data_IF_048488213150
#
_entry.id   IF_048488213150
#
_cell.length_a   1.000
_cell.length_b   1.000
_cell.length_c   1.000
_cell.angle_alpha   90.00
_cell.angle_beta   90.00
_cell.angle_gamma   90.00
#
_symmetry.space_group_name_H-M   'P 1'
#
loop_
_entity.id
_entity.type
_entity.pdbx_description
1 polymer ?
#
# COMPACT_ATOMS: atom_id res chain seq x y z
N UNK A 1 6.56 -24.06 7.53
CA UNK A 1 5.76 -24.97 7.32
C UNK A 1 5.50 -24.43 5.82
N UNK A 2 5.75 -24.83 4.29
CA UNK A 2 5.68 -24.09 3.60
C UNK A 2 3.74 -23.80 2.43
N UNK A 3 3.64 -23.24 2.35
CA UNK A 3 1.41 -22.87 1.90
C UNK A 3 1.60 -24.37 0.90
N UNK A 4 0.80 -24.64 0.92
CA UNK A 4 -0.05 -25.19 -0.03
C UNK A 4 0.39 -24.63 -1.57
N UNK A 5 0.89 -25.47 -2.69
CA UNK A 5 1.55 -24.61 -3.65
C UNK A 5 0.08 -24.35 -4.48
N UNK A 6 -1.17 -24.71 -3.64
CA UNK A 6 -2.39 -24.43 -4.64
C UNK A 6 -2.94 -23.63 -4.41
N UNK A 7 -2.72 -22.93 -3.10
CA UNK A 7 -3.75 -21.62 -2.70
C UNK A 7 -2.41 -20.47 -3.63
N UNK A 8 -1.46 -20.67 -3.55
CA UNK A 8 -0.63 -19.40 -4.49
C UNK A 8 -1.74 -18.74 -5.53
N UNK A 9 -1.48 -17.02 -5.00
CA UNK A 9 -1.70 -16.14 -6.29
C UNK A 9 -0.69 -15.42 -7.13
N UNK A 10 -1.24 -14.95 -8.06
CA UNK A 10 -0.80 -14.77 -9.35
C UNK A 10 0.56 -13.67 -8.90
N UNK A 11 0.65 -12.75 -8.00
CA UNK A 11 1.14 -11.63 -7.51
C UNK A 11 2.47 -11.99 -7.49
N UNK A 12 3.66 -11.48 -8.27
CA UNK A 12 4.58 -11.88 -7.54
C UNK A 12 5.43 -11.02 -7.32
N UNK A 13 6.40 -11.20 -5.87
CA UNK A 13 7.46 -10.29 -4.96
C UNK A 13 7.52 -8.99 -5.73
N UNK A 14 8.06 -8.82 -6.84
CA UNK A 14 8.74 -7.52 -7.58
C UNK A 14 7.85 -6.66 -7.86
N UNK A 15 6.32 -7.05 -7.95
CA UNK A 15 4.92 -6.23 -8.36
C UNK A 15 4.87 -6.06 -6.93
N UNK A 16 4.96 -6.78 -6.13
CA UNK A 16 4.84 -5.66 -4.43
C UNK A 16 5.85 -5.06 -4.71
N UNK A 17 7.15 -4.98 -4.42
CA UNK A 17 7.58 -3.80 -4.04
C UNK A 17 7.51 -2.71 -4.99
N UNK A 18 7.64 -2.77 -6.38
CA UNK A 18 7.25 -1.78 -7.47
C UNK A 18 6.00 -1.01 -6.81
N UNK A 19 4.40 -1.94 -6.53
CA UNK A 19 3.67 -0.96 -6.07
C UNK A 19 3.73 -0.22 -4.65
N UNK A 20 5.05 -0.68 -3.48
CA UNK A 20 4.91 0.05 -2.20
C UNK A 20 5.43 1.27 -2.53
N UNK A 21 6.45 1.52 -2.66
CA UNK A 21 6.52 3.06 -3.17
C UNK A 21 5.61 3.95 -3.51
N UNK A 22 4.90 3.55 -4.53
CA UNK A 22 4.13 4.51 -5.27
C UNK A 22 2.42 4.10 -3.98
N UNK A 23 2.33 3.45 -3.47
CA UNK A 23 1.45 3.62 -2.62
C UNK A 23 1.61 4.19 -1.18
N UNK A 24 3.23 4.69 -0.94
CA UNK A 24 3.60 5.62 0.15
C UNK A 24 3.04 7.20 -0.79
N UNK A 25 3.44 7.33 -1.67
CA UNK A 25 3.32 8.50 -2.38
C UNK A 25 1.99 8.59 -2.18
N UNK A 26 0.75 8.16 -2.57
CA UNK A 26 -0.38 7.99 -2.63
C UNK A 26 -1.05 8.17 -1.56
N UNK A 27 -0.01 7.78 -0.23
CA UNK A 27 -0.48 7.87 1.49
C UNK A 27 -0.55 9.38 1.75
N UNK A 28 1.15 10.00 0.92
CA UNK A 28 1.61 11.24 1.51
C UNK A 28 0.44 12.23 0.58
N UNK A 29 0.00 11.74 -0.67
CA UNK A 29 -0.83 12.70 -1.75
C UNK A 29 -2.30 12.93 -0.89
N UNK A 30 -3.14 11.43 -0.13
CA UNK A 30 -4.01 11.84 0.32
C UNK A 30 -4.02 12.61 1.33
N UNK A 31 -2.94 12.60 2.31
CA UNK A 31 -3.53 12.77 3.66
C UNK A 31 -2.59 14.41 3.70
N UNK A 32 -1.37 14.68 2.86
CA UNK A 32 -0.89 16.41 2.90
C UNK A 32 -1.72 16.89 2.09
N UNK A 33 -2.06 16.68 0.69
CA UNK A 33 -2.42 17.43 -0.94
C UNK A 33 -4.33 17.32 -0.23
N UNK A 34 -4.69 15.85 -0.21
CA UNK A 34 -6.52 16.07 -0.35
C UNK A 34 -7.25 16.04 0.67
N UNK A 35 -6.48 15.98 2.18
CA UNK A 35 -7.31 16.32 3.47
C UNK A 35 -6.75 17.37 3.75
N UNK A 36 -5.63 17.72 3.57
CA UNK A 36 -4.75 18.63 4.33
C UNK A 36 -4.28 18.35 5.59
N UNK A 37 -4.12 16.81 6.04
CA UNK A 37 -3.94 16.65 7.54
C UNK A 37 -2.36 15.87 7.71
N UNK A 38 -1.65 16.09 7.61
CA UNK A 38 -0.54 15.84 7.46
C UNK A 38 0.11 14.79 8.51
N UNK A 39 0.03 13.44 8.03
CA UNK A 39 0.40 12.77 9.17
C UNK A 39 2.13 12.51 9.48
N UNK A 40 2.39 12.01 11.10
CA UNK A 40 3.52 11.93 11.32
C UNK A 40 4.34 10.98 10.23
N UNK A 41 5.36 10.90 10.09
CA UNK A 41 6.06 10.18 8.82
C UNK A 41 6.13 8.48 9.61
N UNK A 42 6.32 8.51 10.75
CA UNK A 42 5.60 6.68 11.06
C UNK A 42 4.98 5.85 11.11
N UNK A 43 3.88 7.05 10.06
CA UNK A 43 2.23 6.61 10.06
C UNK A 43 2.37 6.36 8.99
N UNK A 44 2.83 6.94 7.91
CA UNK A 44 2.85 6.25 6.55
C UNK A 44 3.70 5.28 6.34
N UNK A 45 4.79 5.31 6.79
CA UNK A 45 6.09 3.72 6.85
C UNK A 45 4.95 2.62 7.42
N UNK A 46 4.01 2.95 8.52
CA UNK A 46 3.36 1.80 9.48
C UNK A 46 2.16 1.50 8.07
N UNK A 47 1.33 2.60 7.59
CA UNK A 47 0.15 2.09 6.78
C UNK A 47 0.78 1.52 5.05
N UNK A 48 1.95 1.74 4.95
CA UNK A 48 2.49 1.12 3.50
C UNK A 48 2.72 -0.09 4.34
N UNK A 49 3.47 -0.69 5.32
CA UNK A 49 3.94 -2.24 5.85
C UNK A 49 3.00 -2.75 5.92
N UNK A 50 1.76 -2.53 6.39
CA UNK A 50 0.48 -3.04 6.33
C UNK A 50 -0.02 -3.25 5.15
N UNK A 51 -0.14 -1.88 4.63
CA UNK A 51 -0.72 -1.90 2.92
C UNK A 51 0.10 -3.50 2.28
N UNK A 52 1.37 -3.21 2.30
CA UNK A 52 2.24 -4.28 2.08
C UNK A 52 1.77 -5.72 2.11
N UNK A 53 1.68 -5.93 3.91
CA UNK A 53 1.14 -6.92 3.92
C UNK A 53 0.19 -8.27 3.86
N UNK A 54 -0.71 -7.35 2.87
CA UNK A 54 -2.11 -7.48 1.93
C UNK A 54 -0.97 -8.73 1.11
N UNK A 55 0.60 -8.23 0.61
CA UNK A 55 0.66 -9.67 -0.80
C UNK A 55 1.13 -10.52 -0.27
N UNK A 56 1.45 -11.08 1.16
CA UNK A 56 1.41 -12.17 1.68
C UNK A 56 0.25 -12.87 1.90
N UNK A 57 -0.78 -12.77 2.22
CA UNK A 57 -2.59 -13.04 2.14
C UNK A 57 -2.52 -13.18 0.38
N UNK A 58 -2.18 -12.79 -0.24
CA UNK A 58 -2.58 -12.56 -1.75
C UNK A 58 -1.51 -14.05 -2.34
N UNK A 59 -0.32 -13.76 -2.15
CA UNK A 59 0.76 -14.54 -3.06
C UNK A 59 0.81 -15.72 -2.28
N UNK A 60 0.19 -16.27 -1.20
CA UNK A 60 0.60 -17.38 -0.64
C UNK A 60 -1.07 -18.12 -0.42
N UNK A 61 -2.11 -17.36 0.17
CA UNK A 61 -3.48 -18.05 0.59
C UNK A 61 -4.78 -17.79 -0.81
N UNK A 62 -4.38 -16.76 -1.59
CA UNK A 62 -5.73 -16.56 -2.68
C UNK A 62 -6.39 -17.55 -2.96
N UNK A 63 -6.17 -19.16 -3.14
CA UNK A 63 -6.88 -20.13 -3.65
C UNK A 63 -7.49 -20.53 -2.31
N UNK A 64 -7.06 -20.33 -1.07
CA UNK A 64 -7.39 -21.35 0.53
C UNK A 64 -8.71 -20.92 0.54
N UNK A 65 -9.38 -22.12 0.98
CA UNK A 65 -10.82 -21.91 0.98
C UNK A 65 -10.91 -20.96 2.76
N UNK A 66 -10.43 -20.92 3.02
CA UNK A 66 -10.51 -20.09 3.70
C UNK A 66 -9.74 -17.93 3.87
N UNK A 67 -9.86 -18.12 2.60
CA UNK A 67 -9.50 -16.51 1.78
C UNK A 67 -9.92 -15.85 2.66
N UNK A 68 -11.32 -15.65 2.06
CA UNK A 68 -11.88 -14.66 2.66
C UNK A 68 -12.10 -14.52 3.94
N UNK A 69 -12.45 -15.27 4.79
CA UNK A 69 -11.95 -15.10 6.39
C UNK A 69 -10.90 -14.06 6.66
N UNK A 70 -9.79 -14.64 5.95
CA UNK A 70 -8.62 -13.55 6.19
C UNK A 70 -8.25 -12.76 5.55
N UNK A 71 -9.03 -12.15 4.22
CA UNK A 71 -8.84 -11.03 3.65
C UNK A 71 -9.84 -9.81 3.93
N UNK A 72 -11.15 -10.47 4.53
CA UNK A 72 -12.00 -9.43 5.59
C UNK A 72 -11.53 -8.79 7.05
N UNK A 73 -10.36 -10.14 7.22
CA UNK A 73 -10.11 -9.78 7.92
C UNK A 73 -9.02 -8.49 8.14
N UNK A 74 -8.15 -8.78 7.59
CA UNK A 74 -7.08 -7.92 7.56
C UNK A 74 -7.60 -6.22 6.61
N UNK A 75 -8.63 -6.76 6.12
CA UNK A 75 -8.98 -5.20 5.55
C UNK A 75 -9.90 -4.61 6.86
N UNK A 76 -10.77 -4.84 7.99
CA UNK A 76 -11.19 -4.23 8.98
C UNK A 76 -10.19 -3.83 9.81
N UNK A 77 -9.06 -4.91 10.13
CA UNK A 77 -7.68 -4.38 10.61
C UNK A 77 -6.89 -3.03 10.44
N UNK A 78 -6.81 -3.13 8.47
CA UNK A 78 -6.10 -2.37 7.75
C UNK A 78 -7.12 -0.67 8.48
N UNK A 79 -8.45 -0.28 7.97
CA UNK A 79 -9.39 0.35 8.24
C UNK A 79 -9.60 0.80 9.40
N UNK A 80 -9.67 -0.13 10.78
CA UNK A 80 -9.56 0.36 12.26
C UNK A 80 -7.82 1.20 12.37
N UNK A 81 -7.22 0.61 11.85
CA UNK A 81 -5.25 1.19 11.97
C UNK A 81 -5.71 2.17 11.67
N UNK A 82 -5.73 2.57 9.90
CA UNK A 82 -6.10 4.10 9.14
C UNK A 82 -7.28 4.83 10.61
N UNK A 83 -8.19 4.69 11.01
CA UNK A 83 -8.94 5.08 11.82
C UNK A 83 -8.37 6.12 13.35
N UNK A 84 -7.51 4.68 13.47
CA UNK A 84 -6.93 4.98 14.99
C UNK A 84 -5.76 6.28 14.34
N UNK A 85 -5.00 5.93 13.40
CA UNK A 85 -3.26 7.18 13.27
C UNK A 85 -4.12 8.21 12.85
N UNK A 86 -5.22 8.48 11.76
CA UNK A 86 -5.53 9.84 11.28
C UNK A 86 -6.90 10.24 11.42
N UNK A 87 -7.62 9.82 11.63
CA UNK A 87 -9.26 10.41 12.01
C UNK A 87 -9.62 10.38 13.45
N UNK A 88 -9.15 9.94 14.58
CA UNK A 88 -9.87 9.42 15.53
C UNK A 88 -9.30 10.80 16.28
N UNK A 89 -8.58 11.48 16.46
CA UNK A 89 -8.23 12.24 17.12
C UNK A 89 -7.99 14.02 16.16
N UNK A 90 -8.84 13.86 14.95
CA UNK A 90 -8.97 14.84 13.90
C UNK A 90 -10.48 15.74 14.44
N UNK A 91 -10.19 16.44 14.77
CA UNK A 91 -11.08 17.54 14.81
C UNK A 91 -12.05 18.63 13.37
N UNK A 92 -12.21 17.56 12.54
CA UNK A 92 -13.06 17.37 11.56
C UNK A 92 -14.19 17.27 11.44
N UNK A 93 -14.79 17.92 10.49
CA UNK A 93 -16.50 17.40 10.20
C UNK A 93 -16.59 16.03 9.84
N UNK A 94 -17.30 15.50 9.93
CA UNK A 94 -18.13 14.70 9.73
C UNK A 94 -18.16 13.92 8.35
N UNK A 95 -18.33 14.90 7.28
CA UNK A 95 -18.03 14.59 6.00
C UNK A 95 -16.54 14.47 5.64
N UNK A 96 -15.65 15.16 6.40
CA UNK A 96 -14.39 14.91 6.29
C UNK A 96 -13.77 13.69 6.67
N UNK A 97 -14.51 13.34 7.69
CA UNK A 97 -14.39 11.66 7.96
C UNK A 97 -14.83 10.54 7.10
N UNK A 98 -15.63 10.99 6.76
CA UNK A 98 -16.23 9.77 5.57
C UNK A 98 -15.58 9.70 4.28
N UNK A 99 -15.21 10.86 3.72
CA UNK A 99 -13.95 11.04 2.86
C UNK A 99 -12.37 10.46 3.18
N UNK A 100 -12.21 10.53 4.50
CA UNK A 100 -11.01 10.33 4.78
C UNK A 100 -11.14 8.67 5.23
N UNK A 101 -12.22 7.96 5.82
CA UNK A 101 -12.50 6.72 5.40
C UNK A 101 -13.07 5.82 3.91
N UNK A 102 -13.23 6.58 2.85
CA UNK A 102 -13.73 6.35 1.96
C UNK A 102 -12.11 5.94 1.12
N UNK A 103 -11.06 7.53 1.14
CA UNK A 103 -9.79 6.89 0.84
C UNK A 103 -8.80 5.98 1.53
N UNK A 104 -9.52 5.48 2.46
CA UNK A 104 -8.71 4.18 2.47
C UNK A 104 -8.63 3.17 1.81
N UNK A 105 -10.50 2.57 0.97
CA UNK A 105 -10.54 1.91 0.28
C UNK A 105 -10.04 2.54 -1.33
N UNK A 106 -10.24 3.70 -1.52
CA UNK A 106 -9.23 4.51 -2.47
C UNK A 106 -8.05 3.99 -3.08
N UNK A 107 -7.01 4.07 -1.21
CA UNK A 107 -5.81 3.37 -1.67
C UNK A 107 -5.73 1.93 -1.73
N UNK A 108 -6.03 1.13 -1.11
CA UNK A 108 -6.00 -0.21 -1.68
C UNK A 108 -6.08 -0.56 -3.03
N UNK A 109 -7.45 0.17 -3.40
CA UNK A 109 -7.53 -0.51 -4.91
C UNK A 109 -6.52 0.27 -5.49
N UNK A 110 -5.96 1.06 -5.28
CA UNK A 110 -4.95 1.77 -5.69
C UNK A 110 -3.38 1.30 -5.96
N UNK A 111 -3.26 0.65 -4.38
CA UNK A 111 -2.29 -0.58 -4.29
C UNK A 111 -2.68 -1.28 -5.44
N UNK A 112 -3.36 -2.09 -5.03
CA UNK A 112 -3.53 -3.39 -6.22
C UNK A 112 -3.57 -3.31 -7.78
N UNK A 113 -3.81 -2.18 -7.78
CA UNK A 113 -3.84 -1.33 -9.55
C UNK A 113 -2.19 -1.28 -9.66
N UNK A 114 -1.18 -0.87 -9.18
CA UNK A 114 0.17 -0.43 -8.88
C UNK A 114 0.87 -2.23 -8.79
N UNK A 115 0.56 -2.91 -8.42
CA UNK A 115 1.23 -4.50 -8.39
C UNK A 115 0.64 -4.85 -9.99
N UNK A 116 -0.34 -4.80 -10.45
CA UNK A 116 -1.20 -4.62 -11.62
C UNK A 116 -0.12 -4.13 -12.86
N UNK A 117 -0.01 -2.89 -12.60
CA UNK A 117 1.12 -2.35 -13.67
C UNK A 117 2.20 -2.89 -13.61
N UNK A 118 2.70 -3.12 -12.63
CA UNK A 118 4.14 -4.03 -12.60
C UNK A 118 3.83 -5.37 -13.65
N UNK A 119 2.61 -5.77 -13.03
CA UNK A 119 2.41 -7.21 -13.99
C UNK A 119 2.48 -6.56 -15.40
N UNK A 120 1.25 -5.96 -16.01
CA UNK A 120 0.64 -5.32 -17.20
C UNK A 120 2.27 -4.97 -17.85
N UNK A 121 2.67 -4.83 -17.49
CA UNK A 121 4.88 -4.18 -18.09
C UNK A 121 5.22 -5.44 -18.37
N UNK A 122 5.11 -6.34 -17.27
CA UNK A 122 5.92 -7.56 -17.93
C UNK A 122 5.07 -8.31 -18.95
N UNK A 123 4.40 -8.56 -18.53
CA UNK A 123 3.38 -9.58 -20.10
C UNK A 123 3.70 -8.50 -21.08
N UNK A 124 3.71 -7.19 -21.46
CA UNK A 124 3.73 -6.62 -22.45
C UNK A 124 5.96 -6.52 -22.69
N UNK A 125 6.69 -7.73 -22.77
CA UNK A 125 7.58 -7.71 -22.68
C UNK A 125 8.75 -6.84 -22.13
N UNK A 126 8.45 -6.39 -20.73
CA UNK A 126 9.62 -5.41 -19.94
C UNK A 126 9.85 -6.62 -19.41
N UNK A 127 11.17 -6.94 -18.75
CA UNK A 127 12.25 -7.57 -18.37
C UNK A 127 12.08 -7.25 -16.88
N UNK A 128 11.53 -8.42 -15.80
CA UNK A 128 11.77 -7.82 -14.41
C UNK A 128 12.91 -7.24 -13.90
N UNK A 129 13.99 -7.54 -14.24
CA UNK A 129 14.92 -6.61 -14.04
C UNK A 129 15.08 -5.18 -14.24
N UNK A 130 14.07 -4.65 -14.83
CA UNK A 130 13.77 -3.17 -15.31
C UNK A 130 12.79 -2.80 -14.16
N UNK A 131 11.67 -3.77 -13.87
CA UNK A 131 11.37 -2.99 -12.83
C UNK A 131 11.43 -3.19 -11.67
N UNK A 132 12.73 -4.00 -10.78
CA UNK A 132 13.15 -3.97 -10.06
C UNK A 132 14.34 -2.50 -9.83
N UNK A 133 14.85 -2.81 -10.88
CA UNK A 133 15.29 -1.37 -11.00
C UNK A 133 14.83 0.00 -10.52
N UNK A 134 13.76 -0.05 -11.48
CA UNK A 134 12.87 0.96 -11.75
C UNK A 134 12.26 1.38 -9.69
N UNK A 135 12.23 0.00 -9.16
CA UNK A 135 11.31 0.27 -8.18
C UNK A 135 12.83 0.78 -6.81
N UNK A 136 13.78 0.39 -7.27
CA UNK A 136 14.90 0.87 -6.22
C UNK A 136 15.60 2.79 -6.38
N UNK A 137 15.23 2.54 -7.73
CA UNK A 137 15.13 4.17 -7.88
C UNK A 137 14.01 4.86 -7.49
N UNK A 138 12.67 4.46 -7.36
CA UNK A 138 11.85 4.83 -6.76
C UNK A 138 11.82 5.04 -5.09
N UNK A 139 12.36 4.29 -4.94
CA UNK A 139 12.49 3.86 -2.78
C UNK A 139 13.59 4.97 -2.51
N UNK A 140 14.70 5.28 -3.95
CA UNK A 140 16.00 6.17 -4.18
C UNK A 140 15.62 7.34 -3.60
N UNK A 141 14.10 8.13 -4.68
CA UNK A 141 13.85 9.11 -5.29
C UNK A 141 13.35 9.40 -3.77
N UNK A 142 11.61 8.05 -2.90
CA UNK A 142 11.27 8.28 -1.82
C UNK A 142 11.85 9.14 -0.86
N UNK A 143 12.93 8.54 -1.04
CA UNK A 143 14.19 8.54 0.55
C UNK A 143 14.57 10.42 0.17
N UNK A 144 14.71 10.72 -0.89
CA UNK A 144 15.84 12.22 -1.66
C UNK A 144 14.20 12.80 -1.45
N UNK A 145 13.02 12.45 -1.25
CA UNK A 145 12.07 13.52 -1.45
C UNK A 145 11.64 13.59 0.52
N UNK A 146 11.36 12.54 0.77
CA UNK A 146 11.62 12.64 2.21
C UNK A 146 12.23 13.36 3.36
N UNK A 147 13.81 13.45 2.81
CA UNK A 147 14.59 13.80 3.55
C UNK A 147 14.33 15.12 4.17
N UNK A 148 14.53 15.36 5.69
CA UNK A 148 13.95 16.48 6.19
C UNK A 148 15.17 17.63 5.72
N UNK A 149 14.28 18.77 5.68
CA UNK A 149 15.66 20.15 5.09
C UNK A 149 16.07 20.62 5.88
N UNK A 150 15.92 20.54 7.33
CA UNK A 150 16.76 20.87 8.36
C UNK A 150 18.39 20.93 8.76
N UNK A 151 18.83 20.68 7.47
CA UNK A 151 20.44 21.00 7.52
C UNK A 151 20.84 21.52 6.33
N UNK A 152 20.62 22.92 6.53
CA UNK A 152 21.18 24.01 6.26
C UNK A 152 20.80 25.08 7.20
#
# INVERSE_FOLDING_TARGET
>A
MQPDPDWQGPIAFHELLFGTWLSYITLVVIWEKLLGAPLNEWKYALLTCLGASFFIINHYLFHAPFYLWIINSYSLIFVVTWYFLGLRDANQAFRWKCTALFLAVVHSVLYVGYELLARLAIERGVHEVWIMAATFAGFGGLILWRRPTNER
#
